data_IF_282278584985
#
_entry.id   IF_282278584985
#
_cell.length_a   1.000
_cell.length_b   1.000
_cell.length_c   1.000
_cell.angle_alpha   90.00
_cell.angle_beta   90.00
_cell.angle_gamma   90.00
#
_symmetry.space_group_name_H-M   'P 1'
#
loop_
_entity.id
_entity.type
_entity.pdbx_description
1 polymer ?
#
# COMPACT_ATOMS: atom_id res chain seq x y z
N UNK A 1 2.13 3.59 -14.99
CA UNK A 1 2.65 5.03 -14.98
C UNK A 1 4.15 5.20 -13.75
N UNK A 2 4.86 5.88 -13.80
CA UNK A 2 6.34 5.40 -13.32
C UNK A 2 5.92 6.35 -12.08
N UNK A 3 7.26 5.28 -10.96
CA UNK A 3 6.49 5.80 -9.60
C UNK A 3 6.99 7.81 -9.12
N UNK A 4 7.53 8.31 -9.77
CA UNK A 4 7.57 9.38 -9.38
C UNK A 4 6.86 10.28 -9.60
N UNK A 5 6.03 10.06 -10.98
CA UNK A 5 4.35 10.40 -11.45
C UNK A 5 3.72 9.89 -10.01
N UNK A 6 3.76 8.72 -9.81
CA UNK A 6 2.58 8.42 -9.28
C UNK A 6 2.84 9.38 -7.74
N UNK A 7 3.92 9.26 -7.14
CA UNK A 7 4.10 10.08 -6.48
C UNK A 7 3.73 11.62 -5.89
N UNK A 8 3.90 12.24 -7.25
CA UNK A 8 3.24 13.53 -7.93
C UNK A 8 2.07 14.01 -7.73
N UNK A 9 1.42 13.06 -7.72
CA UNK A 9 -0.52 12.56 -7.42
C UNK A 9 -0.91 12.81 -6.25
N UNK A 10 -0.01 12.47 -5.57
CA UNK A 10 -0.12 12.27 -3.99
C UNK A 10 0.25 13.39 -3.50
N UNK A 11 1.42 13.97 -3.89
CA UNK A 11 1.52 15.60 -3.50
C UNK A 11 0.54 16.69 -3.87
N UNK A 12 0.02 16.26 -4.41
CA UNK A 12 -0.94 17.03 -5.26
C UNK A 12 -2.28 16.97 -5.01
N UNK A 13 -2.09 15.60 -3.71
CA UNK A 13 -3.42 15.59 -3.11
C UNK A 13 -4.60 14.95 -4.21
N UNK A 14 -4.17 14.36 -5.31
CA UNK A 14 -5.30 13.64 -6.32
C UNK A 14 -5.49 12.25 -5.94
N UNK A 15 -6.96 12.23 -5.50
CA UNK A 15 -7.26 10.53 -5.28
C UNK A 15 -6.39 9.35 -6.34
N UNK A 16 -6.50 9.85 -7.36
CA UNK A 16 -5.73 9.42 -9.07
C UNK A 16 -4.48 8.16 -8.40
N UNK A 17 -4.04 9.31 -7.27
CA UNK A 17 -2.82 8.24 -6.62
C UNK A 17 -3.07 7.03 -6.11
N UNK A 18 -3.96 6.78 -6.07
CA UNK A 18 -4.43 5.88 -4.98
C UNK A 18 -4.53 4.35 -5.79
N UNK A 19 -5.45 4.60 -7.20
CA UNK A 19 -6.05 3.88 -8.08
C UNK A 19 -4.94 3.98 -9.17
N UNK A 20 -3.74 4.57 -9.45
CA UNK A 20 -2.48 3.99 -10.00
C UNK A 20 -1.77 3.51 -8.82
N UNK A 21 -1.56 3.70 -8.03
CA UNK A 21 -0.68 2.51 -7.08
C UNK A 21 -1.24 1.15 -6.97
N UNK A 22 -2.42 1.27 -6.84
CA UNK A 22 -3.44 -0.11 -7.30
C UNK A 22 -2.83 -0.83 -8.77
N UNK A 23 -3.19 -0.18 -9.33
CA UNK A 23 -3.12 -0.53 -10.62
C UNK A 23 -1.30 -1.16 -11.02
N UNK A 24 -0.41 -0.29 -10.53
CA UNK A 24 0.92 -0.73 -10.74
C UNK A 24 1.32 -1.89 -9.60
N UNK A 25 1.02 -1.67 -8.17
CA UNK A 25 1.28 -2.72 -6.96
C UNK A 25 0.11 -3.47 -6.60
N UNK A 26 -0.98 -3.32 -7.19
CA UNK A 26 -2.03 -3.92 -6.31
C UNK A 26 -1.75 -5.52 -6.15
N UNK A 27 -1.14 -5.87 -7.44
CA UNK A 27 -1.51 -7.53 -7.38
C UNK A 27 0.13 -8.12 -6.68
N UNK A 28 0.76 -7.74 -6.27
CA UNK A 28 2.18 -7.89 -5.57
C UNK A 28 1.53 -7.68 -4.05
N UNK A 29 0.92 -6.34 -3.62
CA UNK A 29 0.62 -6.15 -2.17
C UNK A 29 -0.56 -7.45 -2.05
N UNK A 30 -1.50 -7.76 -2.78
CA UNK A 30 -2.39 -8.72 -2.48
C UNK A 30 -1.63 -9.68 -2.01
N UNK A 31 -0.83 -10.56 -2.83
CA UNK A 31 0.38 -11.72 -2.69
C UNK A 31 0.86 -11.57 -1.67
N UNK A 32 1.37 -10.56 -0.71
CA UNK A 32 1.88 -10.33 -0.02
C UNK A 32 1.51 -10.42 1.30
N UNK A 33 0.21 -9.66 1.47
CA UNK A 33 -0.66 -10.00 2.09
C UNK A 33 -1.48 -11.65 2.30
N UNK A 34 -1.61 -12.17 1.70
CA UNK A 34 -2.27 -13.20 1.46
C UNK A 34 -1.58 -14.15 1.85
N UNK A 35 0.04 -14.05 1.22
CA UNK A 35 0.80 -14.90 2.33
C UNK A 35 1.05 -15.03 3.42
N UNK A 36 0.71 -14.00 4.31
CA UNK A 36 1.34 -13.77 5.54
C UNK A 36 -0.58 -13.69 6.52
N UNK A 37 -1.56 -13.82 5.86
CA UNK A 37 -2.77 -13.46 6.63
C UNK A 37 -3.98 -15.13 5.94
N UNK A 38 -3.29 -15.74 5.10
CA UNK A 38 -4.19 -16.74 4.91
C UNK A 38 -5.87 -16.82 4.60
N UNK A 39 -6.04 -15.44 3.99
CA UNK A 39 -7.31 -14.91 3.51
C UNK A 39 -7.48 -14.19 3.01
N UNK A 40 -7.60 -14.31 1.71
CA UNK A 40 -8.70 -13.19 0.92
C UNK A 40 -9.22 -12.08 1.46
N UNK A 41 -9.98 -12.16 2.16
CA UNK A 41 -10.51 -10.98 2.90
C UNK A 41 -10.07 -10.05 3.15
N UNK A 42 -9.29 -10.80 4.54
CA UNK A 42 -8.09 -9.91 5.38
C UNK A 42 -7.18 -9.77 4.39
N UNK A 43 -6.78 -10.22 3.39
CA UNK A 43 -5.58 -9.76 2.48
C UNK A 43 -6.29 -8.11 1.79
N UNK A 44 -7.46 -8.12 1.25
CA UNK A 44 -7.66 -7.20 0.70
C UNK A 44 -8.15 -5.90 1.80
N UNK A 45 -8.94 -5.98 3.07
CA UNK A 45 -8.55 -5.20 3.91
C UNK A 45 -7.11 -4.46 4.30
N UNK A 46 -6.23 -5.14 4.70
CA UNK A 46 -4.60 -5.23 5.04
C UNK A 46 -4.68 -4.41 3.65
N UNK A 47 -4.60 -4.35 2.46
CA UNK A 47 -4.18 -3.90 1.14
C UNK A 47 -4.55 -2.44 0.90
N UNK A 48 -5.86 -2.22 1.67
CA UNK A 48 -6.75 -0.88 1.82
C UNK A 48 -6.29 0.02 2.65
N UNK A 49 -6.14 -0.59 3.86
CA UNK A 49 -5.36 -0.03 4.77
C UNK A 49 -4.15 0.29 4.87
N UNK A 50 -3.22 -0.22 3.84
CA UNK A 50 -1.85 0.25 3.35
C UNK A 50 -1.97 1.70 2.64
N UNK A 51 -3.23 1.68 1.84
CA UNK A 51 -3.60 2.61 0.97
C UNK A 51 -3.77 3.69 1.72
N UNK A 52 -4.82 3.72 2.28
CA UNK A 52 -4.91 4.93 3.56
C UNK A 52 -4.06 5.81 4.62
N UNK A 53 -2.55 4.46 5.10
CA UNK A 53 -1.74 4.84 5.40
C UNK A 53 -0.63 5.50 4.56
N UNK A 54 -0.49 5.49 3.30
CA UNK A 54 0.03 5.89 1.96
C UNK A 54 -0.07 7.76 1.84
N UNK A 55 -1.72 7.00 2.03
CA UNK A 55 -2.34 8.72 1.58
C UNK A 55 -2.28 9.58 2.70
N UNK A 56 -1.87 9.02 4.22
CA UNK A 56 -1.84 9.92 5.25
C UNK A 56 -0.25 10.68 4.83
N UNK A 57 0.71 9.34 4.60
CA UNK A 57 1.83 9.79 4.82
C UNK A 57 2.54 10.73 3.58
N UNK A 58 1.53 10.99 2.53
CA UNK A 58 2.20 11.33 1.22
C UNK A 58 1.65 12.47 1.05
N UNK A 59 1.42 13.66 1.01
CA UNK A 59 3.23 14.61 1.29
C UNK A 59 3.03 14.28 3.26
N UNK A 60 3.92 14.20 3.96
CA UNK A 60 5.37 14.91 3.33
C UNK A 60 6.17 14.25 2.97
N UNK A 61 6.16 13.08 3.36
CA UNK A 61 6.99 11.51 3.04
C UNK A 61 7.45 11.66 1.12
N UNK A 62 8.39 11.61 1.09
CA UNK A 62 8.39 11.04 -0.35
C UNK A 62 9.68 10.13 -0.67
N UNK A 63 8.89 8.43 -0.68
CA UNK A 63 9.90 7.48 -0.04
C UNK A 63 10.91 7.52 -1.37
N UNK A 64 11.70 7.09 -1.24
CA UNK A 64 13.15 6.88 -2.23
C UNK A 64 12.77 5.64 -3.33
N UNK A 65 11.92 4.73 -2.78
CA UNK A 65 11.97 3.21 -3.62
C UNK A 65 10.55 2.99 -3.06
N UNK A 66 9.57 3.16 -3.67
CA UNK A 66 8.13 3.43 -3.38
C UNK A 66 7.13 1.64 -3.21
N UNK A 67 7.83 1.01 -3.93
CA UNK A 67 7.22 -0.54 -3.61
C UNK A 67 7.61 -1.06 -2.50
N UNK A 68 9.01 -0.84 -2.17
CA UNK A 68 9.23 -0.94 -0.60
C UNK A 68 8.90 -0.16 0.56
N UNK A 69 8.39 0.95 0.36
CA UNK A 69 8.06 1.67 1.30
C UNK A 69 6.47 1.11 1.24
N UNK A 70 5.46 1.07 0.39
CA UNK A 70 4.21 0.33 0.14
C UNK A 70 3.83 -1.43 1.32
N UNK A 71 5.23 -1.84 0.64
CA UNK A 71 5.12 -3.18 0.45
C UNK A 71 5.74 -3.57 2.49
N UNK A 72 6.29 -2.58 2.99
CA UNK A 72 7.06 -2.37 4.53
C UNK A 72 5.44 -2.24 5.33
N UNK A 73 4.51 -1.20 4.80
CA UNK A 73 3.59 -0.58 5.23
C UNK A 73 2.21 -1.95 5.83
N UNK A 74 2.21 -2.40 4.41
CA UNK A 74 1.32 -3.53 4.06
C UNK A 74 2.04 -4.75 5.03
N UNK A 75 3.19 -5.19 4.69
CA UNK A 75 3.43 -6.42 5.69
C UNK A 75 3.39 -6.11 7.29
N UNK A 76 3.53 -4.67 7.56
CA UNK A 76 3.55 -4.27 9.13
C UNK A 76 1.90 -4.38 9.49
N UNK A 77 0.92 -3.87 8.40
CA UNK A 77 -0.35 -4.06 9.11
C UNK A 77 -0.79 -5.56 8.68
N UNK A 78 -0.81 -6.23 8.02
CA UNK A 78 -0.78 -7.51 7.81
C UNK A 78 -0.03 -8.80 8.90
N UNK A 79 0.88 -8.12 9.50
CA UNK A 79 1.58 -9.15 10.86
C UNK A 79 0.99 -8.69 11.84
N UNK A 80 0.41 -7.41 12.20
CA UNK A 80 -0.31 -6.93 13.44
C UNK A 80 -1.78 -8.03 13.08
N UNK A 81 -2.19 -8.14 12.31
CA UNK A 81 -3.36 -8.60 11.99
C UNK A 81 -3.61 -10.28 12.56
N UNK A 82 -2.32 -10.59 12.51
CA UNK A 82 -2.53 -12.14 12.42
C UNK A 82 -1.98 -12.04 13.92
N UNK A 83 -1.84 -11.32 14.52
CA UNK A 83 -1.34 -11.10 16.40
C UNK A 83 -2.70 -11.73 16.98
N UNK A 84 -3.56 -11.32 16.31
CA UNK A 84 -5.27 -11.27 16.78
C UNK A 84 -5.63 -12.91 17.07
N UNK A 85 -4.99 -13.67 15.96
CA UNK A 85 -5.50 -14.84 15.98
C UNK A 85 -5.21 -15.78 16.53
#
# INVERSE_FOLDING_TARGET
MEDAKILDLYFARDEDAIRETDTAYGKRLHTLAKNILQNREDAEESVNDTYAEVWKSIPPRRPRYFFAFLASICRHLSLNRVDWK
#
